data_IF_086540150635
#
_entry.id   IF_086540150635
#
_cell.length_a   1.000
_cell.length_b   1.000
_cell.length_c   1.000
_cell.angle_alpha   90.00
_cell.angle_beta   90.00
_cell.angle_gamma   90.00
#
_symmetry.space_group_name_H-M   'P 1'
#
loop_
_entity.id
_entity.type
_entity.pdbx_description
1 polymer ?
#
# COMPACT_ATOMS: atom_id res chain seq x y z
N UNK A 1 -7.92 -4.47 23.73
CA UNK A 1 -8.69 -4.21 22.44
C UNK A 1 -7.47 -4.73 21.02
N UNK A 2 -7.45 -5.66 20.42
CA UNK A 2 -6.59 -5.94 19.44
C UNK A 2 -6.77 -5.94 18.09
N UNK A 3 -6.30 -4.67 17.58
CA UNK A 3 -6.86 -4.47 16.21
C UNK A 3 -6.37 -5.32 14.77
N UNK A 4 -6.67 -6.33 14.90
CA UNK A 4 -6.21 -7.10 14.31
C UNK A 4 -6.62 -7.28 13.23
N UNK A 5 -6.51 -6.18 12.04
CA UNK A 5 -6.54 -6.17 10.80
C UNK A 5 -6.20 -5.04 10.12
N UNK A 6 -4.72 -4.75 10.45
CA UNK A 6 -3.74 -4.22 10.52
C UNK A 6 -2.75 -4.99 9.65
N UNK A 7 -3.38 -5.53 8.55
CA UNK A 7 -2.44 -6.91 7.39
C UNK A 7 -3.50 -7.19 6.35
N UNK A 8 -2.84 -7.45 5.11
CA UNK A 8 -3.20 -7.92 3.58
C UNK A 8 -4.11 -9.15 4.22
N UNK A 9 -4.94 -9.58 4.10
CA UNK A 9 -6.08 -11.11 3.72
C UNK A 9 -5.54 -11.76 2.93
N UNK A 10 -4.60 -11.04 1.84
CA UNK A 10 -4.24 -12.26 0.71
C UNK A 10 -3.01 -11.86 0.57
N UNK A 11 -1.84 -12.84 -0.45
CA UNK A 11 -0.63 -12.45 -0.52
C UNK A 11 -0.45 -11.13 -1.10
N UNK A 12 1.00 -10.15 -0.49
CA UNK A 12 1.63 -9.17 -1.18
C UNK A 12 2.08 -9.48 -2.57
N UNK A 13 1.55 -8.27 -3.88
CA UNK A 13 1.74 -8.78 -4.85
C UNK A 13 3.23 -7.98 -4.73
N UNK A 14 3.14 -7.10 -4.17
CA UNK A 14 3.83 -5.81 -4.59
C UNK A 14 4.33 -4.74 -3.59
N UNK A 15 5.52 -4.09 -3.52
CA UNK A 15 5.85 -2.99 -2.33
C UNK A 15 6.97 -2.37 -2.98
N UNK A 16 6.18 -0.86 -2.57
CA UNK A 16 6.87 0.45 -3.10
C UNK A 16 7.37 1.04 -2.26
N UNK A 17 8.42 1.80 -2.34
CA UNK A 17 8.69 3.30 -0.91
C UNK A 17 9.03 4.26 -2.27
N UNK A 18 8.38 5.22 -1.03
CA UNK A 18 8.40 6.55 -1.85
C UNK A 18 9.82 7.09 -1.42
N UNK A 19 10.14 7.98 -2.45
CA UNK A 19 11.64 8.20 -2.79
C UNK A 19 11.92 9.33 -1.27
N UNK A 20 11.22 9.64 -0.75
CA UNK A 20 11.34 10.87 0.44
C UNK A 20 11.75 9.62 1.76
N UNK A 21 11.32 8.82 1.75
CA UNK A 21 11.55 7.77 2.55
C UNK A 21 10.48 7.54 4.44
N UNK A 22 9.84 8.67 3.69
CA UNK A 22 8.51 8.81 4.67
C UNK A 22 7.67 7.70 4.89
N UNK A 23 7.22 7.49 3.49
CA UNK A 23 6.13 6.68 3.49
C UNK A 23 7.01 5.06 2.37
N UNK A 24 5.31 4.09 2.37
CA UNK A 24 5.44 2.59 1.59
C UNK A 24 4.14 2.13 1.08
N UNK A 25 4.09 2.00 0.28
CA UNK A 25 2.85 0.95 -0.10
C UNK A 25 2.68 -0.32 -0.56
N UNK A 26 1.95 -0.63 -0.31
CA UNK A 26 1.71 -2.01 -0.14
C UNK A 26 0.41 -2.57 -1.45
N UNK A 27 0.42 -3.45 -2.15
CA UNK A 27 -0.52 -4.03 -2.66
C UNK A 27 -0.80 -5.55 -2.55
N UNK A 28 -1.97 -6.07 -2.94
CA UNK A 28 -2.32 -7.46 -2.31
C UNK A 28 -3.70 -7.64 -3.49
N UNK A 29 -4.05 -9.27 -3.57
CA UNK A 29 -4.60 -9.91 -4.73
C UNK A 29 -5.98 -9.60 -3.32
N UNK A 30 -5.74 -9.14 -2.45
CA UNK A 30 -7.19 -9.17 -1.55
C UNK A 30 -7.77 -7.43 -2.29
N UNK A 31 -7.25 -7.28 -3.43
CA UNK A 31 -7.63 -6.33 -3.77
C UNK A 31 -7.77 -4.80 -3.43
N UNK A 32 -6.98 -4.41 -1.97
CA UNK A 32 -5.89 -3.38 -1.23
C UNK A 32 -4.80 -3.13 -1.93
N UNK A 33 -4.55 -1.44 -2.27
CA UNK A 33 -3.43 -1.15 -1.77
C UNK A 33 -3.36 -0.24 -0.60
N UNK A 34 -2.31 -0.75 0.24
CA UNK A 34 -2.35 0.08 1.35
C UNK A 34 -1.06 1.04 1.72
N UNK A 35 -0.75 2.26 2.17
CA UNK A 35 0.03 3.35 1.97
C UNK A 35 0.11 3.01 4.05
N UNK A 36 1.50 2.95 3.93
CA UNK A 36 1.97 3.31 4.93
C UNK A 36 3.47 4.01 5.71
N UNK A 37 3.02 4.40 6.96
CA UNK A 37 4.53 5.22 7.38
C UNK A 37 5.48 4.21 7.83
N UNK A 38 6.53 4.69 6.82
CA UNK A 38 7.50 4.41 7.67
C UNK A 38 8.32 4.18 8.97
N UNK A 39 8.60 5.01 9.49
CA UNK A 39 8.84 5.79 10.79
C UNK A 39 7.71 4.97 12.08
N UNK A 40 6.52 4.86 11.67
CA UNK A 40 5.49 4.64 12.96
C UNK A 40 5.19 3.25 12.47
N UNK A 41 5.18 2.77 11.47
CA UNK A 41 4.72 1.77 10.85
C UNK A 41 3.22 1.71 11.14
N UNK A 42 2.39 2.73 10.76
CA UNK A 42 1.33 2.66 10.93
C UNK A 42 0.42 2.71 9.79
N UNK A 43 -0.43 2.75 9.70
CA UNK A 43 -1.76 2.39 8.41
C UNK A 43 -2.20 3.95 8.00
N UNK A 44 -1.60 4.69 6.82
CA UNK A 44 -2.23 6.00 6.42
C UNK A 44 -3.50 5.80 5.97
N UNK A 45 -3.54 4.95 4.87
CA UNK A 45 -4.52 4.97 3.99
C UNK A 45 -4.60 3.48 3.31
N UNK A 46 -5.69 3.21 2.95
CA UNK A 46 -6.23 2.08 2.03
C UNK A 46 -7.12 2.80 0.47
N UNK A 47 -6.08 1.74 0.06
CA UNK A 47 -7.08 1.90 -1.14
C UNK A 47 -7.85 0.55 -1.99
N UNK A 48 -9.14 0.94 -1.84
CA UNK A 48 -9.57 -0.35 -2.27
C UNK A 48 -9.87 -0.33 -3.59
N UNK A 49 -9.70 -1.52 -4.53
CA UNK A 49 -10.09 -1.50 -5.80
C UNK A 49 -10.98 -2.92 -6.36
N UNK A 50 -11.48 -2.70 -7.55
CA UNK A 50 -12.22 -3.95 -8.11
C UNK A 50 -11.28 -5.27 -8.78
N UNK A 51 -10.36 -5.23 -9.45
CA UNK A 51 -9.77 -6.31 -9.15
C UNK A 51 -8.28 -5.99 -8.09
N UNK A 52 -7.92 -7.32 -8.35
CA UNK A 52 -6.17 -7.63 -7.44
C UNK A 52 -5.57 -6.62 -8.23
N UNK A 53 -4.50 -6.46 -6.88
CA UNK A 53 -3.25 -5.33 -7.04
C UNK A 53 -2.36 -6.33 -7.71
N UNK A 54 -1.57 -5.81 -8.96
CA UNK A 54 -0.85 -6.92 -9.51
C UNK A 54 0.76 -5.98 -9.25
N UNK A 55 0.40 -4.75 -9.26
CA UNK A 55 1.82 -4.11 -9.42
C UNK A 55 1.08 -2.84 -8.25
N UNK A 56 2.27 -2.11 -7.42
CA UNK A 56 1.72 -0.66 -7.40
C UNK A 56 3.11 0.35 -7.35
N UNK A 57 3.01 1.48 -7.70
CA UNK A 57 3.93 2.36 -7.61
C UNK A 57 3.99 4.06 -7.35
N UNK A 58 4.91 4.13 -6.38
CA UNK A 58 4.69 5.61 -5.94
C UNK A 58 5.53 6.62 -6.81
N UNK A 59 4.74 7.69 -7.38
CA UNK A 59 5.76 8.81 -7.75
C UNK A 59 6.90 9.49 -7.18
N UNK A 60 8.38 9.61 -7.61
CA UNK A 60 8.97 10.26 -6.81
C UNK A 60 8.98 11.61 -6.73
N UNK A 61 8.18 12.65 -7.52
CA UNK A 61 8.06 13.72 -7.77
C UNK A 61 6.50 14.65 -7.68
N UNK A 62 5.36 13.85 -7.29
CA UNK A 62 4.16 14.24 -7.50
C UNK A 62 3.94 12.97 -6.27
N UNK A 63 3.01 13.69 -5.75
CA UNK A 63 2.20 12.94 -4.59
C UNK A 63 0.86 12.20 -5.34
N UNK A 64 1.53 11.71 -6.06
CA UNK A 64 0.62 10.49 -6.96
C UNK A 64 1.00 8.93 -6.51
N UNK A 65 0.21 7.92 -6.63
CA UNK A 65 0.36 6.84 -6.15
C UNK A 65 -0.43 6.05 -8.21
N UNK A 66 0.52 4.85 -8.59
CA UNK A 66 -0.52 4.03 -9.65
C UNK A 66 -0.26 3.21 -9.08
N UNK A 67 -1.67 2.78 -9.40
CA UNK A 67 -2.19 0.93 -8.86
C UNK A 67 -2.32 0.07 -10.17
N UNK A 68 -1.88 -0.60 -10.57
CA UNK A 68 -1.87 -2.12 -11.95
C UNK A 68 -2.53 -3.07 -10.96
N UNK A 69 -4.35 -3.25 -11.64
CA UNK A 69 -4.67 -4.55 -11.38
C UNK A 69 -4.63 -5.36 -12.68
#
# INVERSE_FOLDING_TARGET
ESDKETGHQKAITSLCKSADGSHFLTGSLDKSARLWDIRTLTLIKTYVTERPVNAVAISPLLDHVVIGG
#
